data_IF_548579505939
#
_entry.id   IF_548579505939
#
_cell.length_a   1.000
_cell.length_b   1.000
_cell.length_c   1.000
_cell.angle_alpha   90.00
_cell.angle_beta   90.00
_cell.angle_gamma   90.00
#
_symmetry.space_group_name_H-M   'P 1'
#
loop_
_entity.id
_entity.type
_entity.pdbx_description
1 polymer ?
#
# COMPACT_ATOMS: atom_id res chain seq x y z
N UNK A 1 -65.67 44.41 -10.40
CA UNK A 1 -64.52 43.93 -11.00
C UNK A 1 -62.60 44.31 -10.20
N UNK A 2 -62.65 43.04 -9.13
CA UNK A 2 -61.09 42.74 -8.98
C UNK A 2 -61.44 41.35 -8.88
N UNK A 3 -60.07 40.79 -9.82
CA UNK A 3 -59.85 39.46 -9.72
C UNK A 3 -59.03 40.07 -8.38
N UNK A 4 -58.76 38.76 -7.51
CA UNK A 4 -57.25 38.36 -6.76
C UNK A 4 -56.81 37.11 -7.29
N UNK A 5 -55.83 37.16 -7.63
CA UNK A 5 -54.88 35.76 -7.93
C UNK A 5 -54.23 35.51 -7.27
N UNK A 6 -54.10 33.94 -6.93
CA UNK A 6 -53.25 33.31 -5.72
C UNK A 6 -51.71 32.39 -6.69
N UNK A 7 -51.16 33.12 -6.35
CA UNK A 7 -49.73 32.43 -6.55
C UNK A 7 -49.05 31.31 -5.54
N UNK A 8 -49.22 30.08 -6.30
CA UNK A 8 -48.67 28.69 -5.91
C UNK A 8 -46.94 29.03 -6.14
N UNK A 9 -46.42 29.09 -4.37
CA UNK A 9 -44.81 28.46 -4.58
C UNK A 9 -45.03 27.24 -4.68
N UNK A 10 -44.24 26.48 -5.55
CA UNK A 10 -43.50 24.91 -5.63
C UNK A 10 -42.16 24.48 -4.80
N UNK A 11 -42.09 24.18 -3.93
CA UNK A 11 -41.17 23.64 -3.16
C UNK A 11 -40.09 22.59 -3.96
N UNK A 12 -39.16 23.26 -4.60
CA UNK A 12 -38.37 21.79 -5.08
C UNK A 12 -37.45 21.47 -4.35
N UNK A 13 -37.55 20.35 -4.13
CA UNK A 13 -36.68 19.16 -2.84
C UNK A 13 -35.12 18.59 -4.41
N UNK A 14 -34.04 19.30 -3.37
CA UNK A 14 -33.10 18.93 -4.35
C UNK A 14 -32.60 17.74 -3.64
N UNK A 15 -32.34 16.51 -4.33
CA UNK A 15 -31.69 15.46 -3.94
C UNK A 15 -30.10 15.31 -4.38
N UNK A 16 -29.55 15.27 -3.41
CA UNK A 16 -28.47 16.05 -3.12
C UNK A 16 -27.82 14.15 -3.22
N UNK A 17 -26.98 13.87 -4.66
CA UNK A 17 -26.62 12.81 -5.13
C UNK A 17 -25.39 12.52 -4.01
N UNK A 18 -24.93 11.74 -3.08
CA UNK A 18 -23.58 11.34 -2.55
C UNK A 18 -23.56 10.40 -3.32
N UNK A 19 -22.13 10.61 -4.20
CA UNK A 19 -21.18 9.63 -4.51
C UNK A 19 -20.21 8.81 -3.27
N UNK A 20 -21.15 7.84 -3.06
CA UNK A 20 -20.24 7.16 -2.49
C UNK A 20 -19.19 6.37 -2.61
N UNK A 21 -18.17 6.36 -2.82
CA UNK A 21 -16.66 6.00 -3.49
C UNK A 21 -16.73 4.86 -3.22
N UNK A 22 -16.97 3.67 -3.58
CA UNK A 22 -16.55 1.95 -3.23
C UNK A 22 -15.36 1.66 -2.22
N UNK A 23 -15.15 1.42 -1.51
CA UNK A 23 -14.06 0.44 -0.97
C UNK A 23 -13.40 -0.37 -1.72
N UNK A 24 -12.29 0.14 -2.09
CA UNK A 24 -11.19 -1.04 -3.50
C UNK A 24 -11.39 -2.24 -3.30
N UNK A 25 -12.18 -2.84 -3.68
CA UNK A 25 -11.86 -4.93 -3.97
C UNK A 25 -10.45 -4.87 -4.23
N UNK A 26 -10.08 -5.95 -3.15
CA UNK A 26 -8.64 -6.36 -2.83
C UNK A 26 -8.57 -6.76 -4.37
N UNK A 27 -7.13 -6.49 -4.69
CA UNK A 27 -6.70 -6.79 -6.30
C UNK A 27 -6.41 -8.19 -6.20
N UNK A 28 -6.79 -8.17 -7.73
CA UNK A 28 -6.85 -10.18 -8.24
C UNK A 28 -5.54 -10.36 -8.67
N UNK A 29 -4.50 -9.74 -8.84
CA UNK A 29 -3.47 -9.56 -9.63
C UNK A 29 -2.08 -8.73 -9.15
N UNK A 30 -1.34 -8.97 -9.89
CA UNK A 30 0.14 -7.72 -9.41
C UNK A 30 0.00 -6.39 -9.27
N UNK A 31 0.29 -5.93 -8.27
CA UNK A 31 0.08 -5.12 -7.52
C UNK A 31 1.04 -3.94 -7.65
N UNK A 32 1.37 -2.31 -7.79
CA UNK A 32 2.26 -1.15 -7.98
C UNK A 32 3.32 -1.22 -6.59
N UNK A 33 4.19 -1.58 -6.44
CA UNK A 33 4.92 -0.86 -5.43
C UNK A 33 5.90 0.15 -5.13
N UNK A 34 6.64 0.23 -6.42
CA UNK A 34 6.81 1.38 -6.64
C UNK A 34 7.22 2.44 -7.96
N UNK A 35 6.30 2.89 -8.69
CA UNK A 35 6.00 3.29 -10.06
C UNK A 35 6.42 4.97 -10.11
N UNK A 36 7.75 5.24 -10.45
CA UNK A 36 8.04 6.52 -10.81
C UNK A 36 8.43 6.69 -12.41
N UNK A 37 9.59 5.73 -12.94
CA UNK A 37 10.40 5.48 -14.62
C UNK A 37 10.11 4.76 -15.13
N UNK A 38 10.36 4.20 -16.21
CA UNK A 38 10.34 3.07 -16.95
C UNK A 38 11.44 2.17 -16.55
N UNK A 39 12.50 3.33 -15.51
CA UNK A 39 13.18 2.28 -14.68
C UNK A 39 13.29 1.70 -13.56
N UNK A 40 12.47 2.48 -13.36
CA UNK A 40 11.93 2.53 -11.53
C UNK A 40 10.14 2.03 -11.43
N UNK A 41 9.81 0.84 -12.08
CA UNK A 41 8.72 0.51 -12.08
C UNK A 41 8.48 -1.15 -11.33
N UNK A 42 8.62 -1.29 -10.32
CA UNK A 42 8.35 -2.32 -9.18
C UNK A 42 7.12 -3.07 -9.16
N UNK A 43 6.66 -4.14 -9.18
CA UNK A 43 5.12 -4.36 -8.59
C UNK A 43 5.99 -5.94 -7.99
N UNK A 44 4.73 -6.47 -7.21
CA UNK A 44 4.37 -7.59 -6.47
C UNK A 44 4.14 -8.67 -7.47
N UNK A 45 4.32 -10.25 -7.50
CA UNK A 45 3.63 -11.00 -8.73
C UNK A 45 2.20 -11.62 -7.99
N UNK A 46 2.14 -11.15 -7.07
CA UNK A 46 1.00 -11.16 -6.34
C UNK A 46 0.19 -10.26 -5.12
N UNK A 47 -0.89 -10.21 -5.18
CA UNK A 47 -1.54 -9.38 -4.04
C UNK A 47 -0.80 -9.67 -2.79
N UNK A 48 -0.73 -10.93 -2.97
CA UNK A 48 0.18 -11.63 -1.20
C UNK A 48 1.73 -11.58 -1.79
N UNK A 49 2.37 -10.80 -1.22
CA UNK A 49 3.81 -11.14 -1.64
C UNK A 49 4.29 -11.97 -0.79
N UNK A 50 4.19 -12.53 0.36
CA UNK A 50 4.58 -13.81 0.67
C UNK A 50 6.40 -13.73 0.84
N UNK A 51 6.70 -14.94 0.43
CA UNK A 51 7.95 -15.39 0.18
C UNK A 51 8.26 -15.25 -1.44
N UNK A 52 7.93 -14.39 -2.18
CA UNK A 52 8.30 -14.00 -3.42
C UNK A 52 8.78 -12.65 -3.89
N UNK A 53 10.21 -12.66 -4.66
CA UNK A 53 10.74 -11.44 -4.93
C UNK A 53 9.66 -10.74 -6.02
N UNK A 54 9.14 -9.12 -5.54
CA UNK A 54 9.07 -8.52 -6.72
C UNK A 54 9.67 -8.18 -7.97
N UNK A 55 8.88 -7.93 -8.82
CA UNK A 55 9.51 -7.69 -10.34
C UNK A 55 9.32 -6.30 -11.22
N UNK A 56 10.48 -5.80 -11.98
CA UNK A 56 10.32 -4.94 -12.80
C UNK A 56 8.56 -5.31 -14.50
N UNK A 57 8.62 -4.35 -14.86
CA UNK A 57 7.47 -4.76 -16.04
C UNK A 57 8.04 -5.42 -16.96
N UNK A 58 9.21 -5.57 -17.02
CA UNK A 58 10.09 -6.58 -18.22
C UNK A 58 10.16 -7.94 -17.28
N UNK A 59 9.46 -8.58 -16.33
CA UNK A 59 9.89 -9.38 -15.84
C UNK A 59 11.21 -9.64 -15.35
N UNK A 60 11.87 -8.78 -15.09
CA UNK A 60 13.45 -8.89 -13.96
C UNK A 60 12.76 -9.46 -12.49
N UNK A 61 13.31 -9.81 -11.91
CA UNK A 61 13.25 -9.96 -10.54
C UNK A 61 14.02 -8.47 -10.30
N UNK A 62 13.58 -7.87 -9.22
CA UNK A 62 13.57 -6.30 -8.26
C UNK A 62 13.75 -7.47 -6.92
N UNK A 63 15.36 -7.39 -6.65
CA UNK A 63 15.84 -8.02 -4.94
C UNK A 63 15.54 -6.80 -4.27
N UNK A 64 14.22 -6.95 -3.42
CA UNK A 64 13.89 -6.01 -2.96
C UNK A 64 13.43 -6.89 -1.56
N UNK A 65 14.04 -6.75 -0.58
CA UNK A 65 13.92 -7.78 0.77
C UNK A 65 13.61 -6.92 1.75
N UNK A 66 12.44 -7.45 2.67
CA UNK A 66 11.91 -6.59 3.76
C UNK A 66 11.72 -7.24 4.57
N UNK A 67 12.49 -7.39 6.39
CA UNK A 67 12.17 -7.88 7.32
C UNK A 67 11.48 -6.84 8.33
N UNK A 68 11.02 -7.35 9.11
CA UNK A 68 11.03 -7.02 10.44
C UNK A 68 10.80 -8.20 11.72
N UNK A 69 11.99 -7.69 12.83
CA UNK A 69 11.79 -8.80 13.83
C UNK A 69 10.92 -8.07 15.16
N UNK A 70 10.50 -9.04 15.55
CA UNK A 70 9.18 -8.72 16.74
C UNK A 70 9.46 -9.64 17.77
N UNK A 71 9.97 -9.71 18.68
CA UNK A 71 10.39 -10.13 19.98
C UNK A 71 10.88 -11.67 19.73
N UNK A 72 12.37 -11.20 18.62
CA UNK A 72 13.45 -11.97 18.70
C UNK A 72 12.65 -13.35 17.39
N UNK A 73 11.67 -12.95 16.98
CA UNK A 73 11.27 -13.57 15.93
C UNK A 73 11.05 -12.80 14.50
N UNK A 74 11.59 -13.41 13.62
CA UNK A 74 12.12 -12.54 12.11
C UNK A 74 10.76 -12.91 11.40
N UNK A 75 10.19 -11.62 10.98
CA UNK A 75 9.16 -12.05 9.72
C UNK A 75 9.47 -11.43 8.24
N UNK A 76 9.37 -11.73 7.51
CA UNK A 76 9.45 -11.11 6.06
C UNK A 76 8.05 -11.17 5.01
N UNK A 77 8.24 -9.55 4.97
CA UNK A 77 7.08 -8.78 4.30
C UNK A 77 6.97 -8.78 3.09
N UNK A 78 8.79 -8.39 2.48
CA UNK A 78 8.70 -8.40 1.02
C UNK A 78 9.97 -9.26 0.39
N UNK A 79 9.97 -9.96 -0.53
CA UNK A 79 11.03 -10.21 -1.18
C UNK A 79 10.98 -12.32 -1.47
N UNK A 80 12.52 -12.64 -0.99
CA UNK A 80 12.55 -14.38 -0.95
C UNK A 80 13.83 -14.25 -0.04
N UNK A 81 13.58 -15.02 0.96
CA UNK A 81 14.43 -15.48 2.10
C UNK A 81 14.84 -16.77 2.27
N UNK A 82 16.22 -17.84 1.51
CA UNK A 82 16.01 -19.18 2.07
C UNK A 82 16.80 -18.94 3.50
N UNK A 83 16.78 -18.47 4.42
CA UNK A 83 17.03 -18.06 5.72
C UNK A 83 16.15 -19.34 6.35
N UNK A 84 16.80 -19.73 7.06
CA UNK A 84 16.12 -20.56 8.42
C UNK A 84 15.36 -19.89 9.89
N UNK A 85 14.46 -19.89 10.25
CA UNK A 85 13.50 -19.38 11.00
C UNK A 85 12.84 -17.99 10.77
N UNK A 86 12.73 -17.77 9.38
CA UNK A 86 12.07 -16.54 8.61
C UNK A 86 10.64 -17.19 8.79
N UNK A 87 9.61 -16.15 9.46
CA UNK A 87 8.42 -16.82 9.11
C UNK A 87 7.44 -15.86 7.85
N UNK A 88 6.54 -16.16 7.55
CA UNK A 88 5.51 -15.41 6.19
C UNK A 88 4.59 -14.61 7.32
N UNK A 89 4.29 -13.26 7.44
CA UNK A 89 2.94 -12.55 7.89
C UNK A 89 1.70 -12.97 7.21
N UNK A 90 0.73 -13.03 8.10
CA UNK A 90 -0.58 -13.45 7.60
C UNK A 90 -1.00 -11.79 6.94
N UNK A 91 -1.61 -11.78 5.94
CA UNK A 91 -1.91 -10.73 5.19
C UNK A 91 -3.51 -10.47 5.30
N UNK A 92 -4.21 -9.43 5.88
CA UNK A 92 -4.77 -9.18 6.11
C UNK A 92 -6.27 -8.80 4.94
N UNK A 93 -5.21 -7.27 4.51
CA UNK A 93 -6.09 -6.47 3.53
C UNK A 93 -4.73 -5.88 2.47
N UNK A 94 -5.40 -5.62 1.68
CA UNK A 94 -4.36 -4.93 0.11
C UNK A 94 -5.71 -3.92 -0.30
N UNK A 95 -5.01 -2.67 -0.08
CA UNK A 95 -5.22 -1.40 -0.68
C UNK A 95 -4.74 -0.57 -1.80
N UNK A 96 -5.30 -0.62 -2.87
CA UNK A 96 -4.50 0.35 -3.98
C UNK A 96 -5.20 1.65 -4.69
N UNK A 97 -4.21 2.33 -4.23
CA UNK A 97 -4.74 3.99 -4.86
C UNK A 97 -4.09 4.59 -5.67
N UNK A 98 -4.51 5.23 -6.66
CA UNK A 98 -3.66 5.97 -7.36
C UNK A 98 -1.96 6.14 -7.54
N UNK A 99 -1.96 6.35 -6.03
CA UNK A 99 -0.36 6.97 -5.95
C UNK A 99 -0.03 6.54 -4.56
N UNK A 100 -0.72 5.27 -3.76
CA UNK A 100 -0.56 4.50 -2.83
C UNK A 100 -1.18 3.27 -2.98
N UNK A 101 0.05 2.00 -2.25
CA UNK A 101 -0.34 0.50 -2.33
C UNK A 101 -0.16 0.29 -0.59
N UNK A 102 -1.00 -0.08 -0.47
CA UNK A 102 -1.08 -0.32 1.72
C UNK A 102 -1.18 -1.94 1.45
N UNK A 103 -0.39 -2.50 2.37
CA UNK A 103 -0.38 -3.90 2.77
C UNK A 103 -0.50 -4.29 4.11
N UNK A 104 -1.71 -4.61 4.76
CA UNK A 104 -1.64 -5.10 6.13
C UNK A 104 -1.32 -6.18 6.63
N UNK A 105 -0.70 -6.06 7.67
CA UNK A 105 -0.28 -7.80 8.27
C UNK A 105 -0.38 -7.90 9.12
N UNK A 106 -0.37 -9.29 9.96
CA UNK A 106 -0.77 -9.42 11.50
C UNK A 106 0.80 -10.63 11.68
N UNK A 107 1.67 -10.27 11.85
CA UNK A 107 3.01 -10.80 12.62
C UNK A 107 3.21 -11.20 14.07
N UNK A 108 2.43 -12.29 14.34
CA UNK A 108 2.29 -13.13 15.91
C UNK A 108 0.74 -11.36 16.68
N UNK A 109 1.00 -11.22 17.67
CA UNK A 109 0.87 -9.80 18.72
C UNK A 109 0.85 -8.03 17.92
N UNK A 110 1.53 -8.64 16.68
CA UNK A 110 1.61 -6.87 16.34
C UNK A 110 1.16 -7.11 14.49
N UNK A 111 -0.02 -5.54 14.43
CA UNK A 111 -0.38 -5.28 13.35
C UNK A 111 0.89 -4.49 12.77
N UNK A 112 1.34 -5.16 10.90
CA UNK A 112 2.04 -4.59 10.17
C UNK A 112 1.34 -3.75 9.02
N UNK A 113 1.56 -2.75 8.95
CA UNK A 113 1.00 -1.50 7.65
C UNK A 113 2.20 -1.08 7.14
N UNK A 114 2.35 -1.87 5.76
CA UNK A 114 3.49 -1.51 5.12
C UNK A 114 2.40 -0.83 3.47
N UNK A 115 2.87 0.50 3.73
CA UNK A 115 2.45 1.15 2.60
C UNK A 115 3.42 2.08 2.14
N UNK A 116 3.61 1.79 0.23
CA UNK A 116 4.16 2.08 -0.44
C UNK A 116 3.81 3.07 -1.24
N UNK A 117 4.34 4.70 -1.62
CA UNK A 117 3.72 5.64 -2.22
C UNK A 117 4.95 6.33 -2.83
N UNK A 118 3.87 6.91 -3.98
CA UNK A 118 4.94 7.60 -5.35
C UNK A 118 4.08 8.95 -5.13
N UNK A 119 4.32 10.06 -4.28
CA UNK A 119 3.53 11.12 -3.69
C UNK A 119 3.55 11.58 -5.53
N UNK A 120 2.27 12.33 -5.83
CA UNK A 120 2.22 13.77 -6.87
C UNK A 120 2.23 14.85 -6.18
N UNK A 121 3.37 15.50 -5.63
CA UNK A 121 3.39 16.40 -5.46
C UNK A 121 2.85 17.90 -6.51
N UNK A 122 1.62 18.40 -6.33
CA UNK A 122 1.10 19.16 -7.52
C UNK A 122 1.80 20.87 -7.36
N UNK A 123 2.26 20.81 -6.45
CA UNK A 123 2.82 22.51 -6.04
C UNK A 123 4.01 22.54 -5.92
N UNK A 124 4.84 21.52 -6.54
CA UNK A 124 6.36 22.05 -6.51
C UNK A 124 7.00 21.27 -7.67
N UNK A 125 7.22 21.93 -8.84
CA UNK A 125 7.94 20.89 -9.97
C UNK A 125 9.26 20.45 -9.77
N UNK A 126 10.12 21.09 -8.68
CA UNK A 126 11.40 20.77 -8.75
C UNK A 126 11.58 19.51 -7.90
N UNK A 127 10.89 19.31 -6.98
CA UNK A 127 10.87 17.85 -6.07
C UNK A 127 10.15 16.47 -6.99
N UNK A 128 9.07 17.02 -7.98
CA UNK A 128 8.75 16.35 -8.97
C UNK A 128 9.83 15.11 -9.51
N UNK A 129 10.98 16.27 -10.00
CA UNK A 129 12.67 15.75 -11.25
C UNK A 129 12.99 14.97 -10.52
N UNK A 130 12.92 14.86 -8.99
CA UNK A 130 13.77 13.49 -8.21
C UNK A 130 13.11 12.44 -8.46
N UNK A 131 13.58 11.43 -8.55
CA UNK A 131 13.05 9.90 -9.20
C UNK A 131 13.32 9.50 -7.67
N UNK A 132 12.31 9.75 -5.97
CA UNK A 132 12.31 9.20 -5.20
C UNK A 132 10.90 7.93 -5.48
N UNK A 133 11.03 7.53 -4.59
CA UNK A 133 9.37 6.70 -3.96
C UNK A 133 9.65 6.36 -2.49
N UNK A 134 9.05 6.39 -1.71
CA UNK A 134 8.66 5.88 -0.54
C UNK A 134 8.44 4.72 -0.12
N UNK A 135 8.66 4.03 1.18
CA UNK A 135 7.48 3.42 2.11
C UNK A 135 7.86 3.24 3.42
N UNK A 136 6.49 3.34 3.95
CA UNK A 136 6.29 3.62 5.26
C UNK A 136 5.95 2.78 6.11
N UNK A 137 6.29 1.96 7.08
CA UNK A 137 6.11 0.64 7.95
C UNK A 137 5.62 1.40 9.43
N UNK A 138 4.43 1.10 9.51
CA UNK A 138 3.80 1.58 10.76
C UNK A 138 2.90 -0.03 11.95
N UNK A 139 3.66 0.23 13.00
CA UNK A 139 3.40 -0.84 13.88
C UNK A 139 2.53 -0.64 14.98
N UNK A 140 1.74 -1.99 15.31
CA UNK A 140 0.30 -1.29 16.19
C UNK A 140 0.29 -2.54 17.20
N UNK A 141 0.59 -2.72 18.11
CA UNK A 141 0.44 -4.13 19.27
C UNK A 141 -1.34 -4.31 19.17
N UNK A 142 -1.32 -5.55 19.24
CA UNK A 142 -2.76 -5.71 18.93
C UNK A 142 -3.16 -6.36 20.39
N UNK A 143 -2.00 -6.98 21.27
CA UNK A 143 -2.27 -7.41 22.76
C UNK A 143 -2.21 -6.23 24.01
N UNK A 144 -1.82 -4.91 23.61
CA UNK A 144 -1.84 -4.23 24.72
C UNK A 144 -0.65 -4.20 25.24
N UNK A 145 0.61 -4.97 24.97
CA UNK A 145 2.22 -5.29 25.25
C UNK A 145 3.32 -4.03 24.79
N UNK A 146 4.49 -4.39 25.49
CA UNK A 146 5.72 -3.49 24.54
C UNK A 146 6.55 -4.57 23.81
N UNK A 147 6.49 -4.44 22.57
CA UNK A 147 7.22 -5.51 21.62
C UNK A 147 8.72 -5.31 21.55
N UNK A 148 9.72 -5.92 21.06
CA UNK A 148 10.55 -5.35 20.70
C UNK A 148 10.49 -5.46 19.08
N UNK A 149 11.07 -4.09 18.39
CA UNK A 149 10.49 -4.38 17.27
C UNK A 149 12.22 -4.16 16.47
N UNK A 150 12.75 -4.34 15.20
CA UNK A 150 13.65 -3.93 14.20
C UNK A 150 12.98 -4.26 12.68
N UNK A 151 13.60 -3.16 12.31
CA UNK A 151 13.43 -3.03 10.44
C UNK A 151 14.62 -3.54 9.48
N UNK A 152 14.43 -4.04 8.81
CA UNK A 152 15.00 -4.32 7.62
C UNK A 152 14.90 -4.28 6.27
N UNK A 153 15.13 -2.79 5.29
CA UNK A 153 15.01 -3.58 3.99
C UNK A 153 16.41 -3.14 3.31
N UNK A 154 16.81 -4.13 2.08
CA UNK A 154 17.76 -3.65 1.24
C UNK A 154 17.04 -3.85 -0.15
N UNK A 155 17.63 -3.16 -0.84
CA UNK A 155 17.85 -3.20 -2.09
C UNK A 155 19.16 -3.38 -3.33
N UNK A 156 19.29 -4.89 -3.55
CA UNK A 156 19.78 -5.08 -4.88
C UNK A 156 19.70 -5.26 -6.30
N UNK A 157 20.56 -4.69 -7.28
CA UNK A 157 20.84 -5.01 -8.95
C UNK A 157 21.28 -6.63 -9.11
N UNK A 158 19.95 -7.42 -8.83
CA UNK A 158 19.95 -9.04 -9.06
C UNK A 158 19.61 -10.13 -8.37
N UNK A 159 19.28 -10.94 -8.84
CA UNK A 159 18.67 -12.34 -7.92
C UNK A 159 20.08 -12.35 -7.30
N UNK A 160 19.79 -12.59 -5.55
CA UNK A 160 20.92 -12.96 -4.86
C UNK A 160 20.85 -14.35 -4.52
N UNK A 161 21.85 -15.12 -5.17
CA UNK A 161 22.19 -16.53 -5.38
C UNK A 161 21.78 -17.40 -4.48
#
# INVERSE_FOLDING_TARGET
>A
MFLSSWVSFGLLAIHSLCCTAQPSESPSGSVPLAIRTPHFNCWTVSPRPGNLWPGLWNNRIFGWEGFVRIDGVTWQWLGHSDLEGVMIPSLEDVKVTPTRTVHSFEAGNVSLTVTFLSPIETADLARQSLPFTYVALEMSSTDQRTHDTQVYSDINTGKPS
#
